data_IF_070221191197
#
_entry.id   IF_070221191197
#
_cell.length_a   1.000
_cell.length_b   1.000
_cell.length_c   1.000
_cell.angle_alpha   90.00
_cell.angle_beta   90.00
_cell.angle_gamma   90.00
#
_symmetry.space_group_name_H-M   'P 1'
#
loop_
_entity.id
_entity.type
_entity.pdbx_description
1 polymer ?
#
# COMPACT_ATOMS: atom_id res chain seq x y z
N UNK A 1 17.52 32.39 -23.50
CA UNK A 1 17.70 33.76 -22.76
C UNK A 1 19.52 33.32 -22.59
N UNK A 2 20.17 34.28 -23.53
CA UNK A 2 21.03 34.68 -23.62
C UNK A 2 21.92 36.01 -22.34
N UNK A 3 22.93 35.64 -21.40
CA UNK A 3 23.52 36.74 -20.62
C UNK A 3 23.20 38.12 -21.03
N UNK A 4 23.97 38.85 -22.16
CA UNK A 4 23.84 40.09 -22.79
C UNK A 4 22.27 40.88 -22.70
N UNK A 5 20.79 39.68 -22.92
CA UNK A 5 19.43 40.26 -22.56
C UNK A 5 19.34 40.77 -21.36
N UNK A 6 19.87 39.61 -20.20
CA UNK A 6 19.45 39.96 -18.86
C UNK A 6 20.21 41.32 -18.33
N UNK A 7 21.70 41.73 -18.52
CA UNK A 7 21.84 42.82 -18.92
C UNK A 7 21.19 44.16 -18.90
N UNK A 8 20.51 43.95 -20.18
CA UNK A 8 19.88 45.21 -20.98
C UNK A 8 18.11 45.09 -20.54
N UNK A 9 18.03 44.24 -19.74
CA UNK A 9 16.57 44.20 -19.16
C UNK A 9 16.05 45.00 -17.99
N UNK A 10 15.24 46.19 -17.50
CA UNK A 10 14.95 46.89 -16.93
C UNK A 10 14.88 46.14 -15.28
N UNK A 11 15.19 46.80 -14.26
CA UNK A 11 14.91 46.47 -12.87
C UNK A 11 13.57 46.64 -12.91
N UNK A 12 13.48 45.44 -12.07
CA UNK A 12 11.75 45.06 -11.58
C UNK A 12 11.28 43.91 -12.11
N UNK A 13 11.84 43.16 -13.12
CA UNK A 13 11.87 42.09 -14.60
C UNK A 13 12.06 40.94 -13.38
N UNK A 14 11.33 39.97 -12.95
CA UNK A 14 11.37 38.73 -12.27
C UNK A 14 12.44 37.68 -12.94
N UNK A 15 12.77 37.70 -13.86
CA UNK A 15 14.04 36.83 -14.46
C UNK A 15 15.74 37.19 -14.01
N UNK A 16 15.29 39.08 -13.96
CA UNK A 16 16.56 40.06 -13.56
C UNK A 16 16.57 39.42 -12.08
N UNK A 17 15.97 39.46 -11.62
CA UNK A 17 15.63 39.66 -10.08
C UNK A 17 15.96 38.10 -9.67
N UNK A 18 15.40 36.58 -10.10
CA UNK A 18 15.86 35.92 -10.13
C UNK A 18 17.31 35.21 -10.22
N UNK A 19 17.96 36.17 -11.58
CA UNK A 19 19.67 35.85 -11.58
C UNK A 19 20.31 36.76 -10.55
N UNK A 20 20.13 37.44 -10.07
CA UNK A 20 20.66 38.50 -8.69
C UNK A 20 20.26 37.92 -7.98
N UNK A 21 19.13 37.31 -7.25
CA UNK A 21 19.04 36.16 -5.88
C UNK A 21 19.86 35.51 -6.40
N UNK A 22 21.01 35.03 -5.15
CA UNK A 22 22.20 34.69 -4.71
C UNK A 22 21.15 33.51 -3.59
N UNK A 23 20.05 32.56 -4.83
CA UNK A 23 19.41 31.57 -3.81
C UNK A 23 20.17 31.06 -2.56
N UNK A 24 20.08 30.38 -1.04
CA UNK A 24 21.37 29.75 -1.00
C UNK A 24 20.62 28.20 -0.64
N UNK A 25 21.42 27.10 -1.55
CA UNK A 25 20.98 25.66 -1.23
C UNK A 25 21.44 25.10 -2.59
N UNK A 26 21.48 23.84 -2.12
CA UNK A 26 21.98 23.17 -3.63
C UNK A 26 20.50 22.80 -4.27
N UNK A 27 20.63 23.39 -5.65
CA UNK A 27 19.28 22.48 -6.16
C UNK A 27 19.36 20.81 -6.48
N UNK A 28 18.27 20.09 -6.23
CA UNK A 28 18.44 18.58 -5.77
C UNK A 28 18.85 18.51 -7.35
N UNK A 29 19.78 17.45 -7.70
CA UNK A 29 20.39 17.09 -8.85
C UNK A 29 19.96 15.82 -9.09
N UNK A 30 19.23 15.59 -9.62
CA UNK A 30 18.54 14.06 -10.07
C UNK A 30 17.23 13.30 -9.68
N UNK A 31 16.79 12.91 -9.89
CA UNK A 31 15.43 12.15 -9.58
C UNK A 31 15.76 11.43 -8.05
N UNK A 32 14.90 11.35 -7.05
CA UNK A 32 15.11 10.89 -5.89
C UNK A 32 15.07 9.69 -6.26
N UNK A 33 16.28 9.17 -5.29
CA UNK A 33 16.66 7.77 -5.52
C UNK A 33 15.15 6.77 -4.58
N UNK A 34 14.09 6.62 -4.70
CA UNK A 34 13.51 5.80 -3.97
C UNK A 34 13.94 4.01 -4.16
N UNK A 35 14.35 3.23 -3.49
CA UNK A 35 14.38 2.10 -3.47
C UNK A 35 13.01 1.58 -3.14
N UNK A 36 12.80 0.39 -3.89
CA UNK A 36 11.22 0.06 -4.01
C UNK A 36 10.60 -0.56 -3.18
N UNK A 37 11.81 -0.97 -1.39
CA UNK A 37 11.18 -1.09 -0.43
C UNK A 37 10.87 0.01 0.26
N UNK A 38 11.07 0.68 0.33
CA UNK A 38 11.01 1.95 0.96
C UNK A 38 9.79 2.51 0.26
N UNK A 39 9.22 2.53 -0.62
CA UNK A 39 7.98 2.81 -1.42
C UNK A 39 7.07 1.91 -1.08
N UNK A 40 7.13 0.83 -0.90
CA UNK A 40 6.46 -0.32 -0.29
C UNK A 40 6.00 -0.07 1.09
N UNK A 41 7.34 0.45 1.98
CA UNK A 41 6.45 0.76 3.37
C UNK A 41 6.32 2.01 3.47
N UNK A 42 6.38 2.54 2.64
CA UNK A 42 5.45 4.09 2.42
C UNK A 42 3.96 3.99 2.30
N UNK A 43 3.71 3.48 1.46
CA UNK A 43 2.31 3.05 0.55
C UNK A 43 1.84 1.94 1.75
N UNK A 44 2.37 1.02 2.34
CA UNK A 44 1.32 0.24 3.65
C UNK A 44 1.37 0.57 5.07
N UNK A 45 2.09 1.97 5.37
CA UNK A 45 1.74 2.78 6.32
C UNK A 45 0.69 3.67 5.91
N UNK A 46 1.06 4.56 4.86
CA UNK A 46 -0.70 5.61 4.26
C UNK A 46 -1.74 4.40 3.84
N UNK A 47 -1.64 3.39 3.28
CA UNK A 47 -2.91 2.69 3.22
C UNK A 47 -3.39 1.67 3.98
N UNK A 48 -2.73 1.03 4.55
CA UNK A 48 -2.56 -0.24 5.71
C UNK A 48 -2.78 0.04 6.93
N UNK A 49 -1.97 1.32 7.38
CA UNK A 49 -1.51 1.91 8.35
C UNK A 49 -0.91 0.53 9.68
N UNK A 50 -0.24 -0.37 8.52
CA UNK A 50 1.22 -1.13 8.71
C UNK A 50 2.33 -0.94 8.69
N UNK A 51 3.35 -0.71 10.13
CA UNK A 51 4.50 -0.31 10.67
C UNK A 51 5.43 -1.15 9.14
N UNK A 52 6.42 -0.29 9.05
CA UNK A 52 7.22 -0.95 7.91
C UNK A 52 7.84 -2.12 9.11
N UNK A 53 7.88 -2.37 10.52
CA UNK A 53 8.36 -3.39 11.09
C UNK A 53 7.80 -5.00 11.27
N UNK A 54 6.22 -4.79 11.36
CA UNK A 54 5.26 -5.36 10.85
C UNK A 54 5.34 -6.30 9.43
N UNK A 55 5.55 -5.59 8.54
CA UNK A 55 5.30 -5.88 6.97
C UNK A 55 5.80 -7.44 6.30
N UNK A 56 6.96 -7.26 7.34
CA UNK A 56 8.04 -8.74 7.31
C UNK A 56 7.06 -9.42 7.39
N UNK A 57 6.70 -9.45 8.69
CA UNK A 57 5.70 -10.72 9.27
C UNK A 57 4.11 -11.10 8.44
N UNK A 58 3.82 -9.87 8.29
CA UNK A 58 2.90 -10.20 7.15
C UNK A 58 2.70 -10.72 6.06
N UNK A 59 3.77 -10.43 5.48
CA UNK A 59 4.16 -10.60 4.12
C UNK A 59 4.55 -12.49 4.41
N UNK A 60 5.53 -12.99 5.25
CA UNK A 60 5.62 -13.90 6.23
C UNK A 60 4.41 -14.82 6.09
N UNK A 61 3.28 -14.60 6.84
CA UNK A 61 1.95 -15.17 6.85
C UNK A 61 1.25 -15.50 5.85
N UNK A 62 1.85 -14.71 4.81
CA UNK A 62 0.57 -14.47 3.58
C UNK A 62 1.44 -15.47 2.54
N UNK A 63 3.07 -15.13 2.98
CA UNK A 63 3.22 -16.51 2.12
C UNK A 63 3.21 -17.89 2.44
N UNK A 64 3.21 -17.81 3.63
CA UNK A 64 3.00 -19.47 4.20
C UNK A 64 1.62 -19.97 4.26
N UNK A 65 0.45 -18.63 3.80
CA UNK A 65 -0.58 -19.30 3.30
C UNK A 65 -1.17 -19.71 2.29
N UNK A 66 -0.32 -18.89 1.40
CA UNK A 66 -0.61 -19.48 -0.05
C UNK A 66 0.19 -20.63 -0.32
N UNK A 67 1.53 -20.89 0.64
CA UNK A 67 2.16 -22.21 0.23
C UNK A 67 1.82 -23.05 1.12
N UNK A 68 0.84 -23.16 1.79
CA UNK A 68 -0.31 -23.73 2.33
C UNK A 68 -1.38 -24.66 1.82
N UNK A 69 -2.22 -23.00 1.14
CA UNK A 69 -2.53 -23.39 -0.10
C UNK A 69 -2.41 -24.24 -1.09
N UNK A 70 -1.10 -23.82 -1.95
CA UNK A 70 -0.69 -24.87 -2.95
C UNK A 70 -0.17 -26.30 -2.79
N UNK A 71 0.12 -26.38 -0.94
CA UNK A 71 0.42 -27.60 -1.12
C UNK A 71 -0.93 -28.32 -0.43
N UNK A 72 -2.02 -27.85 0.18
CA UNK A 72 -2.95 -28.71 0.05
C UNK A 72 -3.54 -29.24 -1.65
N UNK A 73 -3.54 -28.34 -2.59
CA UNK A 73 -3.60 -28.51 -3.80
C UNK A 73 -3.03 -29.13 -4.83
N UNK A 74 -1.56 -30.00 -3.90
CA UNK A 74 -0.80 -30.94 -4.45
C UNK A 74 -1.10 -31.92 -3.53
N UNK A 75 -1.69 -31.61 -2.55
CA UNK A 75 -2.43 -33.15 -1.83
C UNK A 75 -3.80 -33.64 -2.62
N UNK A 76 -4.13 -32.93 -2.52
CA UNK A 76 -5.90 -32.79 -3.07
C UNK A 76 -6.14 -33.28 -4.29
N UNK A 77 -4.82 -33.72 -5.26
CA UNK A 77 -4.99 -33.87 -6.70
C UNK A 77 -6.18 -33.34 -7.30
N UNK A 78 -6.18 -32.34 -7.71
CA UNK A 78 -7.01 -31.97 -8.81
C UNK A 78 -8.37 -32.22 -9.34
N UNK A 79 -9.18 -33.04 -8.61
CA UNK A 79 -10.47 -32.58 -8.72
C UNK A 79 -11.62 -32.25 -9.11
N UNK A 80 -10.82 -31.12 -10.29
CA UNK A 80 -12.01 -30.07 -10.75
C UNK A 80 -13.06 -31.13 -10.52
N UNK A 81 -14.21 -30.74 -9.78
CA UNK A 81 -15.67 -31.44 -9.78
C UNK A 81 -16.47 -31.00 -9.00
N UNK A 82 -17.47 -30.09 -9.22
CA UNK A 82 -18.69 -30.12 -8.59
C UNK A 82 -19.07 -29.05 -7.22
N UNK A 83 -18.92 -27.77 -7.23
CA UNK A 83 -19.16 -27.04 -5.93
C UNK A 83 -20.66 -26.68 -6.83
N UNK A 84 -21.79 -27.66 -5.75
CA UNK A 84 -23.34 -27.04 -5.55
C UNK A 84 -23.50 -25.57 -5.38
N UNK A 85 -24.34 -25.18 -6.38
CA UNK A 85 -24.76 -23.42 -5.98
C UNK A 85 -25.80 -23.41 -4.77
N UNK A 86 -25.36 -22.22 -4.30
CA UNK A 86 -26.07 -21.66 -2.68
C UNK A 86 -27.72 -21.83 -3.43
N UNK A 87 -28.32 -23.27 -2.60
CA UNK A 87 -29.21 -23.14 -2.54
C UNK A 87 -30.10 -22.72 -1.12
N UNK A 88 -30.50 -21.49 -0.94
CA UNK A 88 -31.58 -21.15 0.12
C UNK A 88 -32.24 -22.02 0.30
N UNK A 89 -31.87 -21.64 2.28
CA UNK A 89 -32.89 -21.89 3.17
C UNK A 89 -32.52 -21.21 4.16
N UNK A 90 -32.66 -20.28 5.14
CA UNK A 90 -32.87 -20.07 6.02
C UNK A 90 -33.25 -20.98 7.34
N UNK A 91 -32.30 -21.75 8.64
CA UNK A 91 -33.11 -22.60 9.46
C UNK A 91 -33.54 -21.81 10.49
N UNK A 92 -34.81 -22.13 10.87
CA UNK A 92 -35.25 -21.33 12.26
C UNK A 92 -34.43 -21.69 13.40
N UNK A 93 -34.47 -20.75 14.09
CA UNK A 93 -34.00 -21.01 15.87
C UNK A 93 -34.46 -22.35 16.40
N UNK A 94 -33.37 -22.97 17.18
CA UNK A 94 -33.34 -24.02 18.61
C UNK A 94 -32.68 -23.55 19.92
N UNK A 95 -33.30 -22.42 20.11
CA UNK A 95 -31.86 -21.97 21.36
C UNK A 95 -33.46 -21.55 22.78
N UNK A 96 -34.39 -21.46 22.47
CA UNK A 96 -35.55 -21.83 23.80
C UNK A 96 -35.14 -23.29 24.16
N UNK A 97 -34.65 -23.66 25.25
CA UNK A 97 -35.16 -24.59 26.22
C UNK A 97 -33.49 -24.62 27.00
N UNK A 98 -33.67 -23.33 27.58
CA UNK A 98 -32.71 -23.16 29.49
C UNK A 98 -32.88 -22.34 30.24
N UNK A 99 -33.63 -22.20 30.88
CA UNK A 99 -33.93 -21.21 32.03
C UNK A 99 -33.30 -22.01 33.16
N UNK A 100 -33.01 -21.43 34.08
CA UNK A 100 -32.69 -22.04 35.40
C UNK A 100 -33.68 -21.93 36.29
N UNK A 101 -34.63 -22.92 37.18
CA UNK A 101 -35.00 -22.96 37.95
C UNK A 101 -34.35 -22.43 39.07
N UNK A 102 -35.30 -20.74 40.12
CA UNK A 102 -34.70 -20.73 40.96
C UNK A 102 -36.42 -20.79 42.14
N UNK A 103 -35.83 -21.46 43.05
CA UNK A 103 -36.47 -21.46 44.87
C UNK A 103 -35.55 -20.79 45.29
#
# INVERSE_FOLDING_TARGET
MRFGHLVRMPTGRLPWEVFQARPVGRRPRGRPRTRWRDYISTLAWERLGIPPSELVNVAREREGAWLAERSCASLLGSSSSNLPGPSSQPAPCLSSLLLPHQQ
#
